data_IF_872765851168
#
_entry.id   IF_872765851168
#
_cell.length_a   1.000
_cell.length_b   1.000
_cell.length_c   1.000
_cell.angle_alpha   90.00
_cell.angle_beta   90.00
_cell.angle_gamma   90.00
#
_symmetry.space_group_name_H-M   'P 1'
#
loop_
_entity.id
_entity.type
_entity.pdbx_description
1 polymer ?
#
# COMPACT_ATOMS: atom_id res chain seq x y z
N UNK A 1 -16.66 -12.35 -1.43
CA UNK A 1 -16.54 -11.73 -0.90
C UNK A 1 -15.74 -10.95 -2.09
N UNK A 2 -15.53 -9.30 -1.77
CA UNK A 2 -15.58 -8.52 -2.59
C UNK A 2 -14.04 -7.53 -2.26
N UNK A 3 -13.02 -7.66 -2.93
CA UNK A 3 -11.92 -6.98 -2.67
C UNK A 3 -11.86 -5.50 -3.16
N UNK A 4 -11.62 -4.63 -2.87
CA UNK A 4 -11.68 -3.44 -3.40
C UNK A 4 -10.03 -2.72 -3.45
N UNK A 5 -9.37 -2.42 -4.13
CA UNK A 5 -7.94 -1.91 -4.03
C UNK A 5 -8.14 -0.79 -4.65
N UNK A 6 -8.13 0.90 -3.49
CA UNK A 6 -7.72 2.16 -4.19
C UNK A 6 -6.20 2.00 -4.10
N UNK A 7 -6.06 2.56 -5.48
CA UNK A 7 -4.16 2.95 -5.60
C UNK A 7 -4.12 4.25 -6.24
N UNK A 8 -2.59 4.53 -6.11
CA UNK A 8 -2.69 5.67 -7.20
C UNK A 8 -0.67 5.63 -7.78
N UNK A 9 -0.68 5.97 -8.95
CA UNK A 9 0.63 6.17 -9.34
C UNK A 9 1.61 7.29 -8.46
N UNK A 10 1.52 7.89 -7.79
CA UNK A 10 2.20 8.35 -7.03
C UNK A 10 1.66 8.72 -5.48
N UNK A 11 2.37 9.44 -4.18
CA UNK A 11 1.94 9.81 -3.18
C UNK A 11 1.14 11.33 -3.65
N UNK A 12 0.42 11.29 -2.47
CA UNK A 12 -0.36 12.77 -2.09
C UNK A 12 -1.87 13.00 -3.42
N UNK A 13 -1.79 11.97 -3.99
CA UNK A 13 -2.87 12.11 -5.07
C UNK A 13 -4.64 11.75 -4.42
N UNK A 14 -4.29 11.49 -2.64
CA UNK A 14 -5.53 11.66 -2.05
C UNK A 14 -5.89 10.45 -1.54
N UNK A 15 -5.32 8.90 -2.38
CA UNK A 15 -6.15 7.57 -2.52
C UNK A 15 -6.31 7.27 -0.96
N UNK A 16 -5.71 7.72 0.48
CA UNK A 16 -5.97 7.30 1.32
C UNK A 16 -7.40 7.80 2.50
N UNK A 17 -7.64 9.20 1.79
CA UNK A 17 -8.52 10.00 2.05
C UNK A 17 -9.93 9.64 1.70
N UNK A 18 -9.67 9.36 0.08
CA UNK A 18 -10.81 8.31 -0.55
C UNK A 18 -11.28 7.18 0.18
N UNK A 19 -10.21 6.14 0.49
CA UNK A 19 -10.22 4.54 1.15
C UNK A 19 -10.90 5.35 2.63
N UNK A 20 -10.85 5.97 3.09
CA UNK A 20 -11.45 6.10 4.88
C UNK A 20 -12.72 7.22 4.16
N UNK A 21 -13.27 7.74 3.36
CA UNK A 21 -14.17 7.93 3.21
C UNK A 21 -15.22 6.84 2.24
N UNK A 22 -14.83 6.05 2.11
CA UNK A 22 -15.03 4.82 1.21
C UNK A 22 -15.57 4.09 2.26
N UNK A 23 -14.77 3.79 3.35
CA UNK A 23 -14.63 3.12 4.70
C UNK A 23 -16.64 3.62 5.46
N UNK A 24 -16.72 5.21 5.52
CA UNK A 24 -17.91 5.44 6.00
C UNK A 24 -18.57 5.67 5.52
N UNK A 25 -18.80 4.28 4.24
CA UNK A 25 -20.08 4.37 3.22
C UNK A 25 -20.30 3.44 2.55
N UNK A 26 -19.73 1.77 3.65
CA UNK A 26 -19.95 0.40 3.71
C UNK A 26 -19.31 -0.63 4.75
N UNK A 27 -19.98 -1.33 4.98
CA UNK A 27 -19.41 -2.34 5.86
C UNK A 27 -18.63 -3.68 5.70
N UNK A 28 -17.67 -2.75 5.77
CA UNK A 28 -16.05 -3.39 5.26
C UNK A 28 -15.22 -4.06 5.93
N UNK A 29 -14.18 -4.47 5.96
CA UNK A 29 -12.68 -4.96 6.59
C UNK A 29 -11.68 -4.02 5.80
N UNK A 30 -11.38 -3.37 6.73
CA UNK A 30 -10.04 -2.38 6.36
C UNK A 30 -8.99 -2.80 6.05
N UNK A 31 -7.86 -2.72 4.81
CA UNK A 31 -6.25 -3.52 5.26
C UNK A 31 -5.76 -1.64 4.62
N UNK A 32 -4.62 -1.19 5.05
CA UNK A 32 -3.95 -0.24 4.85
C UNK A 32 -2.38 -0.80 4.49
N UNK A 33 -2.40 -0.95 3.65
CA UNK A 33 -1.24 -1.75 2.54
C UNK A 33 -0.36 -0.57 2.29
N UNK A 34 -0.72 0.59 2.83
CA UNK A 34 0.48 1.34 2.06
C UNK A 34 1.24 1.83 3.71
N UNK A 35 2.17 0.71 3.83
CA UNK A 35 2.97 0.18 4.96
C UNK A 35 4.32 0.99 5.09
N UNK A 36 4.76 1.82 4.04
CA UNK A 36 5.95 2.74 4.29
C UNK A 36 5.33 3.83 4.71
N UNK A 37 3.82 4.17 4.56
CA UNK A 37 3.64 5.87 4.89
C UNK A 37 1.91 5.35 5.57
N UNK A 38 2.21 4.50 6.31
CA UNK A 38 0.13 3.85 6.80
C UNK A 38 -0.58 5.30 7.42
N UNK A 39 -1.24 5.64 6.85
CA UNK A 39 -1.89 7.08 7.07
C UNK A 39 -3.47 6.51 7.35
N UNK A 40 -3.81 5.72 6.88
CA UNK A 40 -5.45 5.15 7.44
C UNK A 40 -5.70 5.49 8.82
N UNK A 41 -4.93 4.50 9.67
CA UNK A 41 -5.10 4.83 11.14
C UNK A 41 -4.90 5.77 11.60
N UNK A 42 -4.24 7.07 10.85
CA UNK A 42 -4.13 8.26 11.23
C UNK A 42 -5.42 9.16 11.62
N UNK A 43 -6.42 8.97 10.11
CA UNK A 43 -7.67 9.14 10.11
C UNK A 43 -8.75 8.58 10.65
N UNK A 44 -8.50 7.08 10.76
CA UNK A 44 -9.63 5.99 11.70
C UNK A 44 -9.98 6.19 13.02
N UNK A 45 -8.03 6.48 14.18
CA UNK A 45 -7.68 6.91 14.66
C UNK A 45 -8.50 5.21 15.75
N UNK A 46 -7.85 4.47 15.24
CA UNK A 46 -7.95 2.83 15.47
C UNK A 46 -7.48 2.48 17.43
N UNK A 47 -8.55 1.68 17.36
CA UNK A 47 -8.23 0.79 18.77
C UNK A 47 -7.64 -0.68 18.65
N UNK A 48 -6.03 -0.71 19.01
CA UNK A 48 -5.60 -1.86 18.64
C UNK A 48 -5.53 -2.75 19.47
N UNK A 49 -6.23 -4.22 19.17
CA UNK A 49 -6.75 -5.51 19.48
C UNK A 49 -5.43 -6.39 19.60
N UNK A 50 -4.69 -6.48 18.33
CA UNK A 50 -3.83 -7.58 18.53
C UNK A 50 -2.03 -6.86 17.57
N UNK A 51 -1.34 -7.47 18.37
CA UNK A 51 0.11 -6.94 17.55
C UNK A 51 0.89 -8.03 17.00
N UNK A 52 1.30 -8.42 15.93
CA UNK A 52 1.87 -9.48 15.27
C UNK A 52 3.36 -9.26 15.22
N UNK A 53 5.01 -9.37 15.55
CA UNK A 53 5.94 -9.30 14.79
C UNK A 53 6.07 -9.42 13.72
N UNK A 54 6.37 -9.20 12.18
CA UNK A 54 6.54 -9.22 11.32
C UNK A 54 8.00 -9.81 10.50
N UNK A 55 8.72 -10.43 10.10
CA UNK A 55 9.91 -10.94 10.00
C UNK A 55 9.63 -11.01 8.10
N UNK A 56 10.36 -9.91 7.25
CA UNK A 56 9.77 -10.05 6.09
C UNK A 56 11.60 -10.23 5.18
N UNK A 57 12.40 -9.88 6.00
CA UNK A 57 13.82 -10.05 5.51
C UNK A 57 14.65 -11.22 6.55
N UNK A 58 15.89 -11.70 5.50
CA UNK A 58 16.59 -12.26 6.31
C UNK A 58 17.96 -12.05 6.26
N UNK A 59 18.91 -11.56 7.19
CA UNK A 59 20.61 -11.09 7.36
C UNK A 59 21.14 -12.06 7.49
N UNK A 60 22.36 -11.72 6.99
CA UNK A 60 23.38 -12.43 7.18
C UNK A 60 24.18 -12.53 8.51
N UNK A 61 24.61 -13.48 9.49
CA UNK A 61 24.91 -13.75 10.93
C UNK A 61 26.10 -14.82 11.14
N UNK A 62 27.40 -13.91 11.30
CA UNK A 62 28.77 -14.70 11.49
C UNK A 62 29.00 -15.54 13.01
N UNK A 63 29.27 -16.86 13.38
CA UNK A 63 29.61 -17.26 14.61
C UNK A 63 30.52 -17.27 14.19
N UNK A 64 31.46 -18.12 15.54
CA UNK A 64 33.01 -18.39 15.92
C UNK A 64 33.39 -19.01 14.88
N UNK A 65 32.50 -19.78 14.15
CA UNK A 65 33.45 -20.75 13.63
C UNK A 65 34.51 -20.34 12.33
N UNK A 66 33.87 -18.69 12.54
CA UNK A 66 34.77 -17.72 11.24
C UNK A 66 36.41 -18.16 10.86
N UNK A 67 36.82 -18.77 9.98
CA UNK A 67 38.63 -18.78 10.34
C UNK A 67 39.15 -17.50 9.64
N UNK A 68 38.56 -16.40 9.24
CA UNK A 68 39.04 -14.75 8.44
C UNK A 68 39.43 -15.41 7.33
N UNK A 69 38.92 -16.18 6.69
CA UNK A 69 39.36 -16.39 5.41
C UNK A 69 39.11 -15.41 3.98
N UNK A 70 38.05 -14.60 4.62
CA UNK A 70 37.28 -13.31 3.73
C UNK A 70 36.59 -13.27 2.41
N UNK A 71 36.45 -15.33 2.25
CA UNK A 71 35.52 -15.27 0.90
C UNK A 71 34.05 -14.31 0.78
N UNK A 72 33.87 -14.32 1.95
CA UNK A 72 32.20 -13.46 1.94
C UNK A 72 32.32 -12.73 1.73
N UNK A 73 33.41 -11.80 2.07
CA UNK A 73 33.84 -10.51 1.83
C UNK A 73 33.91 -10.30 0.23
N UNK A 74 35.00 -11.25 -0.50
CA UNK A 74 35.11 -10.77 -1.62
C UNK A 74 34.24 -11.21 -2.84
N UNK A 75 33.24 -12.12 -2.05
CA UNK A 75 31.43 -12.17 -2.86
C UNK A 75 30.69 -10.97 -2.79
N UNK A 76 30.51 -10.06 -1.55
CA UNK A 76 29.38 -9.51 -1.30
C UNK A 76 29.12 -8.08 -2.18
N UNK A 77 28.99 -8.36 -3.02
CA UNK A 77 28.28 -7.04 -4.20
C UNK A 77 27.99 -5.63 -3.50
N UNK A 78 27.55 -5.89 -1.79
CA UNK A 78 26.54 -4.98 -1.05
C UNK A 78 27.56 -3.68 -0.37
N UNK A 79 28.53 -4.20 -0.31
CA UNK A 79 29.60 -4.37 0.73
C UNK A 79 29.31 -4.51 2.53
N UNK A 80 28.40 -5.04 2.44
CA UNK A 80 27.78 -5.70 4.11
C UNK A 80 28.79 -6.24 4.87
N UNK A 81 30.12 -6.67 4.84
CA UNK A 81 30.97 -7.42 5.31
C UNK A 81 32.17 -6.29 5.02
N UNK A 82 32.81 -6.23 6.66
CA UNK A 82 33.62 -5.12 6.90
C UNK A 82 35.30 -6.15 6.56
N UNK A 83 36.19 -4.78 6.91
CA UNK A 83 37.78 -5.31 6.81
C UNK A 83 37.96 -6.56 7.93
N UNK A 84 37.15 -6.52 9.06
CA UNK A 84 36.80 -7.32 10.87
C UNK A 84 36.04 -8.59 10.28
N UNK A 85 35.86 -9.09 9.19
CA UNK A 85 34.68 -9.51 8.81
C UNK A 85 33.61 -9.79 9.40
N UNK A 86 32.79 -8.49 10.00
CA UNK A 86 31.81 -8.44 10.79
C UNK A 86 30.74 -7.87 9.76
N UNK A 87 29.23 -7.92 10.03
CA UNK A 87 28.12 -8.05 9.30
C UNK A 87 27.60 -6.85 9.33
N UNK A 88 27.43 -5.94 8.71
CA UNK A 88 26.41 -4.68 8.79
C UNK A 88 25.48 -5.25 8.06
N UNK A 89 24.56 -5.25 9.41
CA UNK A 89 23.01 -5.68 8.83
C UNK A 89 22.07 -5.00 7.54
N UNK A 90 22.19 -3.18 7.87
CA UNK A 90 21.61 -2.23 7.32
C UNK A 90 21.94 -2.59 5.55
N UNK A 91 23.70 -2.96 5.32
CA UNK A 91 23.69 -2.99 3.96
C UNK A 91 23.60 -4.62 3.32
N UNK A 92 23.38 -5.17 4.07
CA UNK A 92 22.74 -6.60 4.04
C UNK A 92 21.58 -7.05 2.56
N UNK A 93 21.67 -6.83 2.25
CA UNK A 93 20.23 -7.95 0.96
C UNK A 93 20.06 -9.05 1.24
N UNK A 94 20.52 -10.07 1.99
CA UNK A 94 20.21 -11.17 2.41
C UNK A 94 19.84 -12.23 1.45
N UNK A 95 20.93 -12.26 0.18
CA UNK A 95 20.81 -12.66 -0.98
C UNK A 95 21.81 -14.17 -0.37
N UNK A 96 22.09 -14.33 0.60
CA UNK A 96 22.44 -15.67 0.80
C UNK A 96 24.05 -16.23 0.12
N UNK A 97 25.09 -15.51 -0.83
CA UNK A 97 26.54 -15.71 -1.46
C UNK A 97 27.11 -15.92 -0.64
N UNK A 98 27.09 -15.45 0.51
CA UNK A 98 28.12 -15.60 1.56
C UNK A 98 27.93 -16.75 2.52
N UNK A 99 26.79 -17.44 2.32
CA UNK A 99 26.77 -18.15 3.29
C UNK A 99 27.18 -19.59 2.14
N UNK A 100 26.81 -19.40 1.19
CA UNK A 100 27.03 -20.78 0.00
C UNK A 100 28.27 -20.42 -0.56
N UNK A 101 29.58 -19.73 -0.43
CA UNK A 101 30.75 -19.33 -0.45
C UNK A 101 31.93 -19.81 1.05
N UNK A 102 31.38 -19.84 2.07
CA UNK A 102 31.97 -19.37 3.53
C UNK A 102 32.44 -21.12 3.29
N UNK A 103 33.75 -21.70 3.44
CA UNK A 103 34.17 -22.90 3.65
C UNK A 103 34.07 -23.68 5.28
N UNK A 104 34.13 -22.30 6.33
CA UNK A 104 33.91 -23.14 7.87
C UNK A 104 32.57 -23.39 8.20
N UNK A 105 31.41 -22.80 7.01
CA UNK A 105 30.18 -22.59 7.32
C UNK A 105 29.53 -21.66 8.52
N UNK A 106 30.66 -20.34 8.91
CA UNK A 106 30.24 -19.51 9.53
C UNK A 106 29.58 -18.33 9.64
N UNK A 107 29.08 -18.61 8.40
CA UNK A 107 27.79 -17.35 7.96
C UNK A 107 26.72 -18.28 7.53
N UNK A 108 25.43 -17.74 8.55
CA UNK A 108 23.97 -18.12 8.45
C UNK A 108 23.34 -16.92 8.08
N UNK A 109 22.05 -17.51 7.39
CA UNK A 109 21.02 -16.47 7.53
C UNK A 109 19.54 -16.58 8.41
N UNK A 110 19.47 -15.13 9.33
CA UNK A 110 18.86 -15.45 10.23
C UNK A 110 17.22 -14.44 9.89
N UNK A 111 16.08 -14.72 9.95
CA UNK A 111 15.13 -14.06 10.11
C UNK A 111 15.39 -12.57 10.85
N UNK A 112 15.00 -11.54 10.56
CA UNK A 112 14.94 -10.28 10.96
C UNK A 112 14.03 -9.69 10.77
N UNK A 113 12.92 -8.91 12.66
CA UNK A 113 12.11 -8.17 12.14
C UNK A 113 12.54 -6.89 11.31
N UNK A 114 11.13 -6.84 10.87
CA UNK A 114 10.99 -5.55 9.65
C UNK A 114 10.09 -4.69 9.99
N UNK A 115 8.97 -5.36 10.74
CA UNK A 115 8.06 -4.30 11.48
C UNK A 115 7.08 -4.88 11.75
N UNK A 116 6.26 -4.70 12.06
CA UNK A 116 4.53 -5.34 13.05
C UNK A 116 3.08 -4.84 12.41
N UNK A 117 2.57 -5.81 12.47
CA UNK A 117 0.97 -5.95 12.05
C UNK A 117 0.36 -6.01 13.11
N UNK A 118 -0.98 -4.90 13.10
CA UNK A 118 -1.64 -4.69 13.93
C UNK A 118 -3.47 -5.16 13.49
N UNK A 119 -4.12 -5.43 14.15
CA UNK A 119 -5.92 -5.76 14.24
C UNK A 119 -5.83 -5.14 14.99
N UNK A 120 -6.99 -4.14 14.12
CA UNK A 120 -7.64 -2.66 15.15
C UNK A 120 -8.96 -2.47 15.12
N UNK A 121 -9.76 -2.37 15.88
CA UNK A 121 -10.98 -2.08 15.63
C UNK A 121 -11.32 -0.33 15.12
N UNK A 122 -12.00 0.08 14.10
CA UNK A 122 -12.09 1.70 13.78
C UNK A 122 -13.47 1.72 14.21
N UNK A 123 -13.94 3.01 14.06
CA UNK A 123 -15.28 3.85 13.98
C UNK A 123 -16.29 2.77 12.58
N UNK A 124 -15.32 1.99 11.41
CA UNK A 124 -16.23 2.27 10.28
C UNK A 124 -15.89 0.56 10.10
N UNK A 125 -15.33 -0.51 11.23
CA UNK A 125 -15.01 -1.79 11.65
C UNK A 125 -14.01 -1.89 11.61
N UNK A 126 -13.24 -2.94 11.12
CA UNK A 126 -11.77 -4.37 12.03
C UNK A 126 -10.95 -3.28 10.84
N UNK A 127 -9.47 -3.19 11.07
CA UNK A 127 -8.97 -2.87 9.82
C UNK A 127 -7.55 -3.85 10.36
N UNK A 128 -6.50 -3.92 9.58
CA UNK A 128 -5.68 -4.50 9.59
C UNK A 128 -4.58 -3.35 9.01
N UNK A 129 -3.64 -3.15 9.65
CA UNK A 129 -2.65 -2.10 9.39
C UNK A 129 -0.90 -2.56 9.85
N UNK A 130 0.05 -2.19 8.91
CA UNK A 130 1.31 -2.46 9.24
C UNK A 130 2.22 -1.79 9.48
N UNK A 131 3.30 -1.46 10.28
CA UNK A 131 4.25 -0.36 10.33
C UNK A 131 5.89 -0.80 10.58
N UNK A 132 6.60 -0.62 9.48
CA UNK A 132 8.14 -0.72 8.98
C UNK A 132 9.00 -0.18 10.72
N UNK A 133 10.06 -1.25 10.80
CA UNK A 133 11.03 -0.73 11.79
C UNK A 133 11.65 0.83 10.93
N UNK A 134 12.50 1.03 12.36
CA UNK A 134 13.20 2.54 11.18
C UNK A 134 14.46 2.20 9.94
N UNK A 135 14.37 1.77 8.46
CA UNK A 135 15.17 2.00 7.91
C UNK A 135 14.96 0.81 6.96
N UNK A 136 14.20 -0.42 7.16
CA UNK A 136 13.45 -0.68 6.35
C UNK A 136 12.35 -0.71 5.28
N UNK A 137 12.21 -1.42 4.38
CA UNK A 137 11.22 -0.74 3.24
C UNK A 137 10.11 -1.78 3.05
N UNK A 138 8.94 -1.84 2.38
CA UNK A 138 8.41 -2.19 2.05
C UNK A 138 8.37 -3.62 1.03
N UNK A 139 8.05 -4.52 1.61
CA UNK A 139 7.97 -5.64 0.68
C UNK A 139 6.50 -6.18 0.10
N UNK A 140 6.49 -6.75 -0.43
CA UNK A 140 5.01 -7.32 -1.45
C UNK A 140 4.57 -8.41 -0.03
N UNK A 141 5.70 -8.49 0.64
CA UNK A 141 5.24 -10.27 1.61
C UNK A 141 4.42 -9.44 2.66
N UNK A 142 4.62 -8.12 3.12
CA UNK A 142 4.29 -7.00 4.52
C UNK A 142 2.62 -7.47 3.78
N UNK A 143 2.64 -6.33 2.27
CA UNK A 143 1.19 -6.21 2.56
C UNK A 143 -0.01 -7.54 1.82
N UNK A 144 1.15 -8.64 1.65
CA UNK A 144 0.24 -9.71 1.17
C UNK A 144 -0.31 -10.52 2.56
N UNK A 145 0.48 -10.11 3.43
CA UNK A 145 0.03 -11.04 5.06
C UNK A 145 -0.86 -9.92 5.47
N UNK A 146 -1.03 -8.36 5.40
CA UNK A 146 -2.03 -7.63 5.99
C UNK A 146 -3.70 -7.91 5.46
N UNK A 147 -3.46 -8.20 3.81
CA UNK A 147 -4.60 -8.59 2.99
C UNK A 147 -5.13 -10.33 3.16
N UNK A 148 -4.18 -11.26 3.47
CA UNK A 148 -4.45 -12.46 4.09
C UNK A 148 -5.47 -12.63 5.72
N UNK A 149 -5.07 -11.37 6.23
CA UNK A 149 -5.38 -11.62 7.87
C UNK A 149 -7.00 -10.37 7.79
N UNK A 150 -6.55 -9.49 6.72
CA UNK A 150 -8.02 -8.67 6.53
C UNK A 150 -9.47 -9.82 6.00
N UNK A 151 -8.82 -10.83 5.31
CA UNK A 151 -9.62 -11.77 4.51
C UNK A 151 -10.34 -12.75 5.82
N UNK A 152 -8.86 -13.34 6.75
CA UNK A 152 -9.61 -13.99 7.72
C UNK A 152 -10.73 -13.50 8.59
N UNK A 153 -10.57 -11.93 8.44
CA UNK A 153 -11.20 -11.42 9.69
C UNK A 153 -12.41 -10.99 8.82
N UNK A 154 -12.82 -10.94 8.03
CA UNK A 154 -13.99 -10.61 6.43
C UNK A 154 -14.55 -12.05 6.90
N UNK A 155 -14.19 -13.21 6.59
CA UNK A 155 -14.76 -14.32 6.85
C UNK A 155 -15.13 -14.89 8.10
N UNK A 156 -14.19 -14.58 9.41
CA UNK A 156 -14.89 -14.95 10.77
C UNK A 156 -16.13 -13.89 11.29
N UNK A 157 -16.00 -13.14 10.87
CA UNK A 157 -17.39 -11.58 11.04
C UNK A 157 -18.06 -11.60 10.03
N UNK A 158 -17.71 -12.33 9.09
CA UNK A 158 -19.00 -12.69 7.62
C UNK A 158 -19.26 -11.18 7.06
N UNK A 159 -17.96 -10.29 6.62
CA UNK A 159 -18.26 -9.35 5.77
C UNK A 159 -18.01 -9.55 4.73
N UNK A 160 -18.61 -8.53 3.63
CA UNK A 160 -19.14 -8.84 2.20
C UNK A 160 -17.67 -7.92 0.99
N UNK A 161 -17.01 -7.28 2.24
CA UNK A 161 -16.56 -6.41 1.61
C UNK A 161 -14.85 -6.25 2.09
N UNK A 162 -13.59 -6.25 1.36
CA UNK A 162 -12.62 -5.51 1.65
C UNK A 162 -12.28 -4.40 1.16
N UNK A 163 -12.16 -3.12 2.03
CA UNK A 163 -11.55 -2.33 1.33
C UNK A 163 -9.57 -1.65 1.34
N UNK A 164 -9.18 -1.92 0.71
CA UNK A 164 -7.72 -1.89 0.31
C UNK A 164 -6.80 -0.60 -0.22
N UNK A 165 -6.81 0.54 1.26
CA UNK A 165 -5.70 1.12 1.27
C UNK A 165 -4.00 0.67 0.35
N UNK A 166 -4.44 0.63 -0.98
CA UNK A 166 -2.98 0.46 -1.44
C UNK A 166 -1.62 1.42 -1.53
N UNK A 167 -0.33 0.67 -2.06
CA UNK A 167 0.55 1.50 -1.73
C UNK A 167 0.78 2.36 -3.17
N UNK A 168 1.35 3.62 -3.39
CA UNK A 168 1.60 4.64 -4.25
C UNK A 168 2.82 3.86 -5.34
N UNK A 169 2.81 3.82 -6.18
CA UNK A 169 3.56 3.93 -7.71
C UNK A 169 3.48 2.25 -8.59
N UNK A 170 4.57 1.28 -8.79
CA UNK A 170 4.37 0.16 -9.73
C UNK A 170 5.21 -0.67 -8.92
N UNK A 171 5.51 -0.71 -7.79
CA UNK A 171 6.90 -1.62 -7.03
C UNK A 171 5.95 -3.06 -6.81
N UNK A 172 6.74 -4.17 -6.36
CA UNK A 172 5.59 -4.88 -5.71
C UNK A 172 4.78 -4.59 -4.57
N UNK A 173 4.89 -3.49 -3.98
CA UNK A 173 4.00 -3.72 -2.62
C UNK A 173 2.89 -3.29 -3.77
N UNK A 174 2.78 -2.06 -4.98
CA UNK A 174 1.26 -1.80 -5.33
C UNK A 174 0.92 -3.61 -5.97
N UNK A 175 1.91 -4.45 -6.48
CA UNK A 175 1.21 -5.31 -7.01
C UNK A 175 0.10 -6.30 -6.04
N UNK A 176 0.88 -6.42 -4.69
CA UNK A 176 0.75 -7.45 -3.84
C UNK A 176 -0.95 -6.72 -3.30
N UNK A 177 -0.60 -5.11 -3.29
CA UNK A 177 -2.21 -4.73 -2.87
C UNK A 177 -3.46 -4.89 -4.13
N UNK A 178 -3.01 -5.34 -4.82
CA UNK A 178 -4.26 -5.38 -6.47
C UNK A 178 -4.38 -6.95 -6.54
N UNK A 179 -3.62 -8.01 -6.62
CA UNK A 179 -3.55 -9.04 -6.58
C UNK A 179 -4.78 -9.84 -6.40
N UNK A 180 -5.70 -10.46 -7.32
CA UNK A 180 -6.82 -11.11 -6.54
C UNK A 180 -8.15 -10.02 -6.32
N UNK A 181 -7.94 -9.19 -6.26
CA UNK A 181 -8.79 -8.05 -6.07
C UNK A 181 -10.11 -7.87 -7.12
N UNK A 182 -11.13 -7.60 -6.66
CA UNK A 182 -12.70 -7.82 -7.68
C UNK A 182 -12.51 -6.55 -8.31
N UNK A 183 -12.17 -5.52 -7.98
CA UNK A 183 -11.68 -4.35 -8.29
C UNK A 183 -10.61 -3.28 -7.73
N UNK A 184 -9.78 -2.38 -8.98
CA UNK A 184 -9.23 -1.58 -8.78
C UNK A 184 -9.45 -0.12 -9.13
N UNK A 185 -9.18 0.52 -8.32
CA UNK A 185 -9.81 2.47 -8.30
C UNK A 185 -8.78 2.99 -8.37
N UNK A 186 -8.12 3.43 -9.29
CA UNK A 186 -7.00 4.20 -9.77
C UNK A 186 -7.18 5.45 -9.66
N UNK A 187 -6.79 6.39 -8.23
CA UNK A 187 -6.72 7.47 -7.71
C UNK A 187 -5.53 8.37 -8.59
N UNK A 188 -6.11 9.08 -9.24
CA UNK A 188 -5.30 10.63 -9.94
C UNK A 188 -5.58 12.09 -9.52
N UNK A 189 -5.13 13.06 -9.94
CA UNK A 189 -5.02 13.84 -10.04
C UNK A 189 -4.36 15.03 -11.44
N UNK A 190 -5.06 16.30 -11.52
CA UNK A 190 -5.09 17.06 -12.87
C UNK A 190 -3.57 17.41 -12.88
N UNK A 191 -2.62 16.98 -12.49
CA UNK A 191 -1.15 17.62 -12.85
C UNK A 191 -0.37 16.61 -13.86
N UNK A 192 0.17 17.63 -14.37
CA UNK A 192 1.21 16.95 -15.79
C UNK A 192 2.13 14.97 -14.96
N UNK A 193 2.33 14.86 -13.54
CA UNK A 193 2.77 13.99 -12.90
C UNK A 193 2.15 12.63 -12.63
N UNK A 194 0.95 13.40 -12.72
CA UNK A 194 -0.73 12.69 -12.24
C UNK A 194 -0.91 11.78 -13.75
N UNK A 195 -0.66 12.70 -14.29
CA UNK A 195 -1.02 11.71 -15.72
C UNK A 195 -0.31 10.75 -16.04
N UNK A 196 1.15 10.58 -16.33
CA UNK A 196 1.81 9.89 -16.53
C UNK A 196 2.66 9.16 -15.70
N UNK A 197 1.75 9.22 -13.96
CA UNK A 197 1.75 8.32 -13.39
C UNK A 197 0.81 7.30 -13.08
N UNK A 198 -0.67 7.88 -13.53
CA UNK A 198 -1.93 7.04 -14.16
C UNK A 198 -1.64 6.36 -15.27
N UNK A 199 -0.64 6.87 -15.99
CA UNK A 199 -0.33 5.68 -17.35
C UNK A 199 0.33 4.53 -17.13
N UNK A 200 1.52 5.09 -16.23
CA UNK A 200 1.81 3.28 -15.53
C UNK A 200 1.40 3.03 -15.00
N UNK A 201 0.70 2.90 -13.91
CA UNK A 201 0.11 2.24 -13.04
C UNK A 201 -1.24 1.39 -13.76
N UNK A 202 -2.09 1.97 -14.31
CA UNK A 202 -2.79 1.62 -15.74
C UNK A 202 -1.76 0.13 -16.49
N UNK A 203 -0.88 0.18 -17.08
CA UNK A 203 -0.36 -0.79 -17.38
C UNK A 203 0.03 -2.04 -16.46
N UNK A 204 0.18 -1.70 -15.32
CA UNK A 204 0.52 -2.80 -14.12
C UNK A 204 -0.79 -3.25 -14.09
N UNK A 205 -1.90 -2.76 -14.38
CA UNK A 205 -3.51 -3.02 -13.34
C UNK A 205 -4.20 -3.87 -14.61
N UNK A 206 -3.78 -3.36 -16.31
CA UNK A 206 -4.21 -4.04 -16.91
C UNK A 206 -3.31 -5.47 -17.12
N UNK A 207 -2.09 -5.45 -17.06
CA UNK A 207 -1.34 -7.09 -17.29
C UNK A 207 -1.72 -8.04 -16.01
N UNK A 208 -2.37 -7.78 -14.71
CA UNK A 208 -3.27 -8.45 -14.06
C UNK A 208 -4.53 -8.82 -14.50
N UNK A 209 -5.27 -8.08 -15.63
CA UNK A 209 -6.23 -7.88 -15.61
C UNK A 209 -7.44 -7.86 -14.85
N UNK A 210 -7.21 -7.07 -14.06
CA UNK A 210 -8.34 -7.02 -12.48
C UNK A 210 -9.03 -5.71 -13.47
N UNK A 211 -10.44 -5.88 -13.19
CA UNK A 211 -11.52 -4.77 -13.59
C UNK A 211 -11.20 -3.38 -12.81
N UNK A 212 -10.85 -2.40 -13.13
CA UNK A 212 -10.57 -1.05 -12.84
C UNK A 212 -11.57 0.38 -13.26
N UNK A 213 -11.46 1.10 -12.66
CA UNK A 213 -11.85 2.69 -13.19
C UNK A 213 -10.77 3.55 -12.45
N UNK A 214 -10.97 4.79 -13.43
CA UNK A 214 -10.69 5.80 -12.63
C UNK A 214 -10.82 7.02 -12.02
N UNK A 215 -10.36 7.69 -10.80
CA UNK A 215 -11.17 8.73 -10.03
C UNK A 215 -10.14 10.06 -10.36
N UNK A 216 -10.54 11.13 -10.89
CA UNK A 216 -10.14 12.33 -10.58
C UNK A 216 -10.56 13.10 -9.22
N UNK A 217 -9.23 13.43 -8.57
CA UNK A 217 -9.42 13.87 -7.78
C UNK A 217 -9.20 15.21 -8.35
N UNK A 218 -9.64 16.30 -7.09
CA UNK A 218 -9.05 17.31 -7.09
C UNK A 218 -9.25 18.04 -8.83
N UNK A 219 -10.34 17.93 -9.35
CA UNK A 219 -10.55 18.11 -10.72
C UNK A 219 -10.50 19.49 -11.28
N UNK A 220 -10.66 20.39 -10.21
CA UNK A 220 -11.15 22.19 -10.75
C UNK A 220 -9.49 22.82 -10.50
N UNK A 221 -8.48 22.02 -9.85
CA UNK A 221 -6.93 22.98 -10.14
C UNK A 221 -6.67 23.06 -11.40
N UNK A 222 -7.20 22.07 -12.47
CA UNK A 222 -6.65 22.08 -13.73
C UNK A 222 -7.50 21.64 -14.89
N UNK A 223 -8.10 22.42 -15.21
CA UNK A 223 -9.45 21.62 -16.13
C UNK A 223 -8.63 21.03 -17.68
N UNK A 224 -8.07 21.47 -18.34
CA UNK A 224 -7.17 21.17 -19.30
C UNK A 224 -6.47 20.27 -19.24
N UNK A 225 -5.87 19.89 -18.07
CA UNK A 225 -5.25 18.58 -17.85
C UNK A 225 -6.41 17.10 -17.48
N UNK A 226 -7.88 17.60 -16.41
CA UNK A 226 -8.84 16.81 -16.82
C UNK A 226 -8.94 16.31 -17.87
N UNK A 227 -9.66 17.28 -18.87
CA UNK A 227 -9.96 16.85 -19.81
C UNK A 227 -8.81 16.12 -21.13
N UNK A 228 -7.70 16.01 -20.57
CA UNK A 228 -6.27 15.33 -21.14
C UNK A 228 -6.59 13.65 -20.45
N UNK A 229 -7.16 13.53 -19.36
CA UNK A 229 -7.28 12.72 -18.72
C UNK A 229 -8.54 11.54 -19.37
N UNK A 230 -9.47 12.25 -19.36
CA UNK A 230 -10.96 12.08 -19.94
C UNK A 230 -10.25 11.42 -21.22
N UNK A 231 -9.81 12.36 -22.53
CA UNK A 231 -9.74 12.19 -23.81
C UNK A 231 -8.86 10.58 -23.64
N UNK A 232 -8.01 10.59 -22.91
CA UNK A 232 -6.96 9.11 -22.77
C UNK A 232 -7.77 7.86 -22.43
N UNK A 233 -8.45 8.19 -21.43
CA UNK A 233 -9.70 7.10 -20.98
C UNK A 233 -10.30 7.09 -21.78
N UNK A 234 -11.06 7.74 -22.48
CA UNK A 234 -11.79 7.37 -23.50
C UNK A 234 -11.11 6.37 -24.88
N UNK A 235 -9.83 7.07 -25.28
CA UNK A 235 -9.04 6.13 -26.42
C UNK A 235 -8.67 4.92 -25.52
N UNK A 236 -8.65 4.83 -24.51
CA UNK A 236 -7.88 3.57 -23.85
C UNK A 236 -9.49 2.56 -23.82
N UNK A 237 -10.78 2.97 -23.26
CA UNK A 237 -11.78 2.39 -23.30
C UNK A 237 -11.63 2.62 -21.73
N UNK A 238 -11.63 2.97 -20.73
CA UNK A 238 -11.45 3.10 -19.31
C UNK A 238 -12.34 3.84 -18.77
N UNK A 239 -13.14 3.17 -17.89
CA UNK A 239 -14.26 3.44 -16.70
C UNK A 239 -13.62 4.96 -16.39
N UNK A 240 -14.06 5.84 -16.45
CA UNK A 240 -14.25 7.22 -15.82
C UNK A 240 -15.10 6.96 -13.98
N UNK A 241 -14.54 6.39 -13.06
CA UNK A 241 -16.09 6.29 -11.78
C UNK A 241 -16.18 7.85 -11.24
N UNK A 242 -15.12 8.83 -11.83
CA UNK A 242 -15.77 10.04 -11.27
C UNK A 242 -14.60 10.65 -10.88
N UNK A 243 -14.96 12.35 -10.58
CA UNK A 243 -14.31 13.16 -10.76
C UNK A 243 -14.68 14.10 -8.88
N UNK A 244 -13.64 14.36 -8.06
CA UNK A 244 -13.79 15.03 -6.91
C UNK A 244 -13.67 16.15 -6.68
N UNK A 245 -13.87 17.26 -6.65
CA UNK A 245 -14.05 19.09 -6.70
C UNK A 245 -12.55 18.96 -5.34
N UNK A 246 -11.65 20.10 -5.63
CA UNK A 246 -11.05 20.47 -4.46
C UNK A 246 -11.72 20.72 -3.65
N UNK A 247 -11.21 20.84 -2.52
CA UNK A 247 -12.46 21.19 -1.19
C UNK A 247 -11.70 21.07 0.37
N UNK A 248 -11.20 22.42 0.77
CA UNK A 248 -10.98 22.77 1.19
C UNK A 248 -10.94 22.13 2.66
N UNK A 249 -12.03 21.44 3.25
CA UNK A 249 -13.03 20.80 4.48
C UNK A 249 -12.26 19.22 4.24
N UNK A 250 -12.06 18.90 3.27
CA UNK A 250 -10.95 17.71 3.24
C UNK A 250 -9.39 17.76 4.40
N UNK A 251 -9.34 18.49 3.99
CA UNK A 251 -7.78 19.22 4.59
C UNK A 251 -7.92 19.62 6.39
N UNK A 252 -9.39 20.51 6.45
CA UNK A 252 -9.79 20.55 7.83
C UNK A 252 -10.58 19.11 8.21
N UNK A 253 -10.78 17.68 7.79
CA UNK A 253 -11.44 16.83 8.28
C UNK A 253 -10.01 15.84 8.65
N UNK A 254 -8.76 15.81 7.51
CA UNK A 254 -7.63 15.13 7.85
C UNK A 254 -7.15 15.36 8.83
N UNK A 255 -6.84 17.20 8.78
CA UNK A 255 -6.12 17.64 10.71
C UNK A 255 -6.77 17.01 12.13
N UNK A 256 -8.27 17.09 11.83
CA UNK A 256 -8.65 16.60 12.72
C UNK A 256 -9.01 15.00 12.97
N UNK A 257 -7.98 14.04 12.20
CA UNK A 257 -8.47 13.07 12.77
C UNK A 257 -9.59 11.91 12.20
N UNK A 258 -10.18 12.79 11.04
CA UNK A 258 -11.60 12.88 10.76
C UNK A 258 -11.83 12.67 9.18
N UNK A 259 -12.91 11.80 8.43
CA UNK A 259 -12.70 12.08 7.20
C UNK A 259 -14.16 12.87 6.66
N UNK A 260 -13.46 13.31 5.38
CA UNK A 260 -14.37 14.48 4.92
C UNK A 260 -16.27 14.39 5.01
N UNK A 261 -16.91 12.97 5.23
CA UNK A 261 -17.90 12.61 5.26
C UNK A 261 -18.55 12.84 6.45
N UNK A 262 -18.10 13.32 7.66
CA UNK A 262 -18.56 13.80 8.75
C UNK A 262 -18.38 15.61 8.59
N UNK A 263 -18.18 16.35 7.58
CA UNK A 263 -18.56 16.96 7.09
C UNK A 263 -19.70 17.49 6.01
N UNK A 264 -20.17 18.56 5.96
CA UNK A 264 -21.04 18.84 4.70
C UNK A 264 -20.22 19.47 3.34
N UNK A 265 -20.32 18.62 2.23
CA UNK A 265 -19.43 19.61 1.19
C UNK A 265 -19.86 19.24 -0.06
N UNK A 266 -19.13 19.71 -0.96
CA UNK A 266 -19.24 19.33 -3.09
C UNK A 266 -18.30 17.95 -3.06
N UNK A 267 -17.21 17.97 -1.78
CA UNK A 267 -16.76 17.10 -2.10
C UNK A 267 -17.11 15.38 -1.33
N UNK A 268 -17.93 15.68 -0.07
CA UNK A 268 -18.73 14.73 -0.16
C UNK A 268 -19.60 13.77 -0.54
N UNK A 269 -20.43 15.27 -1.37
CA UNK A 269 -21.42 14.97 -2.19
C UNK A 269 -21.45 14.04 -3.06
N UNK A 270 -20.24 14.28 -3.69
CA UNK A 270 -19.62 13.79 -4.71
C UNK A 270 -18.81 12.54 -4.23
N UNK A 271 -18.08 12.04 -3.53
CA UNK A 271 -17.73 10.86 -3.03
C UNK A 271 -18.61 9.68 -3.00
N UNK A 272 -19.80 10.82 -2.18
CA UNK A 272 -21.19 9.54 -1.80
C UNK A 272 -21.79 9.59 -3.11
N UNK A 273 -21.80 9.84 -4.30
CA UNK A 273 -22.28 9.82 -6.01
C UNK A 273 -21.28 8.59 -6.67
N UNK A 274 -20.27 8.94 -6.45
CA UNK A 274 -19.26 8.23 -6.40
C UNK A 274 -19.25 6.40 -6.17
N UNK A 275 -19.13 6.72 -5.02
CA UNK A 275 -19.21 5.02 -4.26
C UNK A 275 -20.46 4.29 -4.54
N UNK A 276 -21.51 5.10 -4.38
CA UNK A 276 -23.02 4.49 -5.10
C UNK A 276 -23.07 3.69 -6.39
N UNK A 277 -22.31 4.90 -7.36
CA UNK A 277 -21.78 4.09 -8.49
C UNK A 277 -20.88 2.58 -8.92
N UNK A 278 -19.94 3.09 -8.38
CA UNK A 278 -18.78 1.83 -7.72
C UNK A 278 -19.85 0.52 -7.22
N UNK A 279 -20.38 0.76 -6.05
CA UNK A 279 -21.67 -0.15 -5.49
C UNK A 279 -22.09 -1.23 -6.51
N UNK A 280 -22.67 -0.09 -7.20
CA UNK A 280 -23.44 -1.04 -8.19
C UNK A 280 -22.73 -1.59 -9.82
N UNK A 281 -21.74 -1.95 -9.87
CA UNK A 281 -20.64 -1.98 -10.76
C UNK A 281 -20.04 -3.16 -10.02
N UNK A 282 -20.16 -3.91 -8.78
CA UNK A 282 -19.26 -5.00 -8.29
C UNK A 282 -20.18 -5.63 -7.76
#
# INVERSE_FOLDING_TARGET
MKEIAVISGKGGTGKTTITAAFAGLCDAVLADCDVDASNLPLILTPEIKREEEFSGSVKAVKNELCTLCGECRRVCRFGAVTSDFDIISVKCEGCGTCTLVCPSKAVSLTETPTGKIFVSDTRYGPMVHAQLNIGEEASGKLVTRVRDMAEEIAETKNKGIILIDGSPGIGCPVIASIVGCSSVIMVTEPTLSGIYDLERIHDVVSHFHIPYCVLINKYDINIKNVKRIESWCTQKGIPLGGKIPYDIRVVEALVSGKTVLEYEGNATTKIREIWRTIQNTL
#
